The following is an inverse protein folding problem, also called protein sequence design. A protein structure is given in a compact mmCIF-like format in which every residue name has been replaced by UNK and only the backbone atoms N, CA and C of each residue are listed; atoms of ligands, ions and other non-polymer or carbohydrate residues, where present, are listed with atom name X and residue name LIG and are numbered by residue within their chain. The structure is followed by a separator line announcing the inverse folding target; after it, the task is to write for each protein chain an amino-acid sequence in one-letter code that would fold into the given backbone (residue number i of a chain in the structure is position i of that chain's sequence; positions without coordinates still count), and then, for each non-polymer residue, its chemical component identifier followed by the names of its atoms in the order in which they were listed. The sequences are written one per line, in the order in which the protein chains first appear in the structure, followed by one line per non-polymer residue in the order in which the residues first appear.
data_IF_677651267906
#
_entry.id   IF_677651267906
#
_cell.length_a   1.000
_cell.length_b   1.000
_cell.length_c   1.000
_cell.angle_alpha   90.00
_cell.angle_beta   90.00
_cell.angle_gamma   90.00
#
_symmetry.space_group_name_H-M   'P 1'
#
loop_
_entity.id
_entity.type
_entity.pdbx_description
1 polymer ?
#
# COMPACT_ATOMS: atom_id res chain seq x y z
N UNK A 1 -61.83 28.66 -1.74
CA UNK A 1 -60.92 28.46 -0.95
C UNK A 1 -59.66 27.76 -1.50
N UNK A 2 -58.67 28.56 -2.39
CA UNK A 2 -57.33 28.69 -1.52
C UNK A 2 -56.92 27.02 -1.17
N UNK A 3 -55.97 26.89 -1.84
CA UNK A 3 -54.49 27.83 -2.51
C UNK A 3 -53.44 26.37 -3.33
N UNK A 4 -52.87 26.45 -4.31
CA UNK A 4 -51.37 26.09 -4.37
C UNK A 4 -50.94 24.86 -4.62
N UNK A 5 -49.74 24.40 -5.41
CA UNK A 5 -48.66 25.20 -6.34
C UNK A 5 -48.02 24.13 -6.85
N UNK A 6 -47.65 24.55 -8.05
CA UNK A 6 -46.49 23.62 -8.78
C UNK A 6 -45.27 23.64 -7.92
N UNK A 7 -45.04 22.26 -7.99
CA UNK A 7 -43.42 21.72 -7.55
C UNK A 7 -42.77 21.12 -8.61
N UNK A 8 -42.22 21.76 -9.76
CA UNK A 8 -41.28 20.79 -10.72
C UNK A 8 -39.57 20.54 -9.59
N UNK A 9 -38.94 19.75 -10.15
CA UNK A 9 -37.13 19.29 -9.68
C UNK A 9 -37.40 17.84 -10.25
N UNK A 10 -36.87 17.39 -11.64
CA UNK A 10 -35.45 17.82 -12.00
C UNK A 10 -34.13 18.19 -11.50
N UNK A 11 -33.67 16.76 -10.83
CA UNK A 11 -32.64 16.47 -10.70
C UNK A 11 -31.95 15.24 -11.20
N UNK A 12 -32.15 14.89 -12.63
CA UNK A 12 -31.07 13.64 -13.43
C UNK A 12 -30.47 15.02 -13.68
N UNK A 13 -29.00 14.24 -14.17
CA UNK A 13 -27.86 14.99 -14.83
C UNK A 13 -27.67 15.95 -13.91
N UNK A 14 -26.71 15.71 -12.67
CA UNK A 14 -24.96 16.90 -12.23
C UNK A 14 -24.79 15.45 -11.35
N UNK A 15 -23.46 15.07 -11.97
CA UNK A 15 -21.96 15.75 -12.36
C UNK A 15 -21.40 14.62 -13.52
N UNK A 16 -21.56 14.64 -14.53
CA UNK A 16 -20.81 14.02 -15.57
C UNK A 16 -19.40 15.27 -15.94
N UNK A 17 -18.89 15.26 -15.00
CA UNK A 17 -17.55 16.48 -15.38
C UNK A 17 -16.66 16.89 -14.03
N UNK A 18 -16.13 15.47 -13.48
CA UNK A 18 -14.78 15.55 -13.10
C UNK A 18 -14.08 14.19 -13.57
N UNK A 19 -13.63 13.52 -14.86
CA UNK A 19 -13.60 12.23 -14.95
C UNK A 19 -12.22 11.90 -15.44
N UNK A 20 -11.82 13.00 -16.10
CA UNK A 20 -10.04 12.50 -16.95
C UNK A 20 -9.04 12.47 -15.62
N UNK A 21 -8.88 13.11 -14.57
CA UNK A 21 -7.94 12.24 -13.19
C UNK A 21 -8.22 11.08 -13.10
N UNK A 22 -9.21 10.80 -12.32
CA UNK A 22 -9.83 9.46 -11.54
C UNK A 22 -9.52 8.06 -12.54
N UNK A 23 -9.76 7.86 -14.05
CA UNK A 23 -8.98 6.91 -14.23
C UNK A 23 -7.54 6.58 -14.78
N UNK A 24 -6.97 7.35 -14.52
CA UNK A 24 -5.58 7.03 -14.18
C UNK A 24 -4.93 6.92 -13.00
N UNK A 25 -5.46 7.40 -12.36
CA UNK A 25 -5.24 6.86 -10.59
C UNK A 25 -5.68 5.59 -9.73
N UNK A 26 -6.60 5.38 -10.59
CA UNK A 26 -7.48 3.92 -10.11
C UNK A 26 -6.75 3.14 -10.86
N UNK A 27 -6.35 2.84 -12.05
CA UNK A 27 -5.51 2.07 -12.93
C UNK A 27 -3.90 2.20 -12.43
N UNK A 28 -3.44 3.07 -11.90
CA UNK A 28 -1.71 3.37 -11.32
C UNK A 28 -1.99 2.41 -9.43
N UNK A 29 -2.77 2.83 -9.18
CA UNK A 29 -3.48 2.55 -7.56
C UNK A 29 -3.53 0.36 -7.96
N UNK A 30 -4.20 -0.18 -8.84
CA UNK A 30 -4.19 -1.39 -9.42
C UNK A 30 -2.57 -1.99 -9.71
N UNK A 31 -2.19 -1.05 -10.95
CA UNK A 31 -1.00 -1.57 -10.99
C UNK A 31 0.04 -1.96 -9.95
N UNK A 32 0.00 -0.79 -9.57
CA UNK A 32 0.96 -0.72 -7.77
C UNK A 32 0.41 -2.18 -6.86
N UNK A 33 -1.11 -2.25 -6.57
CA UNK A 33 -1.31 -3.52 -5.60
C UNK A 33 -1.13 -4.59 -6.89
N UNK A 34 -1.05 -4.99 -7.80
CA UNK A 34 -0.73 -6.07 -8.06
C UNK A 34 0.81 -6.42 -8.41
N UNK A 35 1.03 -5.67 -8.53
CA UNK A 35 2.48 -5.70 -7.97
C UNK A 35 3.45 -5.86 -7.13
N UNK A 36 2.86 -5.61 -6.12
CA UNK A 36 2.60 -5.90 -4.66
C UNK A 36 2.24 -7.13 -4.22
N UNK A 37 1.24 -7.56 -4.81
CA UNK A 37 0.75 -8.92 -4.34
C UNK A 37 1.76 -10.04 -5.43
N UNK A 38 2.24 -9.46 -6.81
CA UNK A 38 3.58 -10.30 -7.02
C UNK A 38 5.07 -10.47 -6.32
N UNK A 39 4.87 -9.22 -5.65
CA UNK A 39 6.28 -9.39 -4.25
C UNK A 39 6.20 -10.63 -3.61
N UNK A 40 4.66 -10.47 -3.00
CA UNK A 40 4.59 -11.11 -1.82
C UNK A 40 4.38 -12.39 -1.95
N UNK A 41 4.15 -12.96 -3.41
CA UNK A 41 3.68 -14.30 -4.10
C UNK A 41 5.32 -14.67 -4.06
N UNK A 42 5.84 -14.22 -5.05
CA UNK A 42 7.65 -14.31 -5.17
C UNK A 42 8.36 -14.90 -4.15
N UNK A 43 7.97 -13.85 -2.47
CA UNK A 43 8.66 -14.48 -1.32
C UNK A 43 8.30 -15.74 -1.11
N UNK A 44 6.69 -15.96 -0.80
CA UNK A 44 6.51 -16.95 -0.55
C UNK A 44 6.92 -18.45 -1.04
N UNK A 45 6.90 -18.18 -2.23
CA UNK A 45 7.80 -19.88 -3.03
C UNK A 45 9.26 -19.52 -2.90
N UNK A 46 9.73 -18.47 -2.62
CA UNK A 46 10.83 -18.38 -1.81
C UNK A 46 11.37 -19.52 -0.44
N UNK A 47 10.52 -18.78 -0.05
CA UNK A 47 10.35 -19.37 1.48
C UNK A 47 9.87 -20.83 1.18
N UNK A 48 9.42 -21.48 0.42
CA UNK A 48 9.13 -23.19 0.17
C UNK A 48 9.96 -23.68 -0.65
N UNK A 49 11.01 -22.93 -1.26
CA UNK A 49 11.84 -23.52 -1.59
C UNK A 49 13.33 -23.69 -1.06
N UNK A 50 13.47 -22.57 0.37
CA UNK A 50 14.56 -22.38 1.03
C UNK A 50 14.29 -23.83 1.99
N UNK A 51 13.29 -23.77 2.44
CA UNK A 51 12.68 -25.20 3.58
C UNK A 51 13.13 -26.35 3.19
N UNK A 52 13.64 -26.75 1.72
CA UNK A 52 14.64 -27.91 1.38
C UNK A 52 15.56 -27.58 1.16
N UNK A 53 16.34 -26.36 1.22
CA UNK A 53 17.52 -25.99 1.17
C UNK A 53 18.62 -25.27 1.87
N UNK A 54 19.47 -25.43 3.00
CA UNK A 54 19.69 -25.31 3.87
C UNK A 54 20.79 -23.92 3.89
N UNK A 55 20.98 -23.04 2.30
CA UNK A 55 21.48 -22.22 2.14
C UNK A 55 20.79 -20.88 3.40
N UNK A 56 22.48 -20.33 3.77
CA UNK A 56 22.37 -18.77 4.38
C UNK A 56 21.53 -17.37 3.33
N UNK A 57 21.27 -17.93 2.09
CA UNK A 57 21.33 -16.79 1.16
C UNK A 57 19.88 -16.17 1.08
N UNK A 58 20.15 -14.50 1.03
CA UNK A 58 18.87 -13.93 1.52
C UNK A 58 17.72 -14.18 0.73
N UNK A 59 16.58 -14.10 1.38
CA UNK A 59 15.29 -14.65 0.19
C UNK A 59 14.66 -13.48 -0.25
N UNK A 60 14.49 -11.91 0.24
CA UNK A 60 14.56 -11.02 -0.21
C UNK A 60 15.11 -10.15 0.39
N UNK A 61 15.30 -8.80 -0.90
CA UNK A 61 16.09 -7.47 -0.29
C UNK A 61 15.06 -6.67 -1.37
N UNK A 62 14.90 -5.42 -0.10
CA UNK A 62 14.54 -4.43 -0.65
C UNK A 62 14.99 -3.02 -0.41
N UNK A 63 14.63 -2.36 -1.86
CA UNK A 63 15.08 -0.70 -1.41
C UNK A 63 14.59 -0.08 -0.34
N UNK A 64 15.42 0.77 0.88
CA UNK A 64 13.92 1.87 1.97
C UNK A 64 14.15 2.61 0.79
N UNK A 65 12.89 2.92 1.66
CA UNK A 65 12.16 4.19 0.73
C UNK A 65 13.15 5.92 1.62
N UNK A 66 12.98 6.54 0.88
CA UNK A 66 14.00 7.97 1.29
C UNK A 66 13.48 8.61 3.02
N UNK A 67 12.29 7.90 3.23
CA UNK A 67 12.19 8.05 5.06
C UNK A 67 12.49 7.30 5.64
N UNK A 68 13.00 6.55 5.92
CA UNK A 68 13.75 5.35 6.10
C UNK A 68 15.36 5.83 5.66
N UNK A 69 15.75 6.52 5.57
CA UNK A 69 17.45 7.25 5.46
C UNK A 69 17.30 7.14 7.25
N UNK A 70 18.70 6.19 7.48
CA UNK A 70 19.04 6.49 9.15
C UNK A 70 18.68 5.83 10.12
N UNK A 71 17.40 4.47 9.38
CA UNK A 71 17.26 3.94 9.90
C UNK A 71 18.50 3.24 11.00
N UNK A 72 17.99 3.50 12.22
CA UNK A 72 19.56 2.97 13.14
C UNK A 72 19.29 1.80 14.53
N UNK A 73 17.45 1.15 14.39
CA UNK A 73 17.03 0.31 14.99
C UNK A 73 15.44 -0.60 14.00
N UNK A 74 15.52 -2.25 13.90
CA UNK A 74 14.78 -2.78 13.68
C UNK A 74 13.86 -3.62 14.65
N UNK A 75 12.70 -3.60 14.51
CA UNK A 75 11.84 -4.77 15.05
C UNK A 75 10.83 -5.18 14.30
N UNK A 76 10.73 -6.67 14.69
CA UNK A 76 9.40 -7.35 13.81
C UNK A 76 8.59 -7.95 15.40
N UNK A 77 7.63 -7.29 14.46
CA UNK A 77 6.40 -7.69 15.75
C UNK A 77 5.61 -8.82 15.75
N UNK A 78 4.85 -9.71 16.46
CA UNK A 78 4.16 -11.04 16.81
C UNK A 78 3.65 -11.07 15.14
N UNK A 79 2.62 -10.15 15.20
CA UNK A 79 1.70 -10.35 13.86
C UNK A 79 2.43 -9.76 12.40
N UNK A 80 3.73 -9.59 12.26
CA UNK A 80 4.85 -9.73 11.29
C UNK A 80 4.74 -8.47 10.47
N UNK A 81 4.86 -7.32 11.19
CA UNK A 81 5.32 -6.06 10.72
C UNK A 81 6.55 -6.12 11.31
N UNK A 82 7.15 -4.97 10.48
CA UNK A 82 8.67 -4.57 10.70
C UNK A 82 8.34 -3.14 11.18
N UNK A 83 8.97 -2.88 12.23
CA UNK A 83 8.80 -1.24 12.57
C UNK A 83 10.45 -1.05 12.61
N UNK A 84 10.30 0.19 12.18
CA UNK A 84 11.92 0.70 11.98
C UNK A 84 12.06 2.24 12.56
N UNK A 85 13.05 2.20 13.30
CA UNK A 85 12.86 3.44 13.96
C UNK A 85 14.11 4.32 13.11
N UNK A 86 13.79 5.96 13.21
CA UNK A 86 14.76 6.88 12.42
C UNK A 86 15.52 7.35 13.64
N UNK A 87 17.00 8.10 13.98
CA UNK A 87 17.58 8.39 14.92
C UNK A 87 17.64 10.05 15.23
N UNK A 88 17.21 10.33 14.41
CA UNK A 88 17.17 12.17 14.29
C UNK A 88 15.86 12.33 14.58
N UNK A 89 14.41 11.77 14.08
CA UNK A 89 13.76 12.38 14.16
C UNK A 89 12.89 11.84 15.59
N UNK A 90 12.52 10.56 15.74
CA UNK A 90 12.14 10.01 16.71
C UNK A 90 11.04 9.45 16.09
N UNK A 91 10.85 8.85 14.64
CA UNK A 91 9.78 8.59 13.94
C UNK A 91 9.68 7.14 14.20
N UNK A 92 9.17 6.48 14.45
CA UNK A 92 8.48 5.13 13.91
C UNK A 92 7.61 4.63 12.68
N UNK A 93 8.10 3.99 12.06
CA UNK A 93 7.91 3.70 10.76
C UNK A 93 7.18 2.07 10.50
N UNK A 94 6.15 1.95 10.11
CA UNK A 94 5.61 0.26 9.88
C UNK A 94 6.26 -0.47 8.59
N UNK A 95 6.34 -1.46 8.42
CA UNK A 95 6.78 -1.71 6.96
C UNK A 95 6.25 -3.27 6.86
N UNK A 96 5.94 -3.17 5.76
CA UNK A 96 5.57 -4.75 5.36
C UNK A 96 6.92 -5.33 4.72
N UNK A 97 7.68 -6.00 5.60
CA UNK A 97 8.90 -7.09 5.18
C UNK A 97 8.62 -8.16 3.86
N UNK A 98 7.10 -8.77 3.44
CA UNK A 98 6.85 -9.51 2.58
C UNK A 98 6.85 -8.30 1.29
N UNK A 99 6.51 -7.35 1.55
CA UNK A 99 5.89 -6.46 0.10
C UNK A 99 6.90 -5.63 -0.29
N UNK A 100 7.53 -5.39 0.91
CA UNK A 100 8.90 -4.09 1.05
C UNK A 100 8.26 -2.69 0.78
N UNK A 101 7.24 -2.69 0.89
CA UNK A 101 6.62 -1.24 1.42
C UNK A 101 6.50 -0.51 2.90
N UNK A 102 6.26 0.81 3.27
CA UNK A 102 5.94 0.79 4.53
C UNK A 102 4.32 1.03 4.69
N UNK A 103 3.64 1.28 5.22
CA UNK A 103 2.16 1.09 5.51
C UNK A 103 1.53 2.05 6.27
#
# INVERSE_FOLDING_TARGET
MKNVGAIALLLGAIAGSVACGSKNEVDAAQAESAELAGRARLLASRVAAAASDSTNAPLAKWWLPVELREVSGLALTADGRLLAHNDEQGKVYVMDPRRGVLL
#
